data_IF_321904072588
#
_entry.id   IF_321904072588
#
_cell.length_a   1.000
_cell.length_b   1.000
_cell.length_c   1.000
_cell.angle_alpha   90.00
_cell.angle_beta   90.00
_cell.angle_gamma   90.00
#
_symmetry.space_group_name_H-M   'P 1'
#
loop_
_entity.id
_entity.type
_entity.pdbx_description
1 polymer ?
#
# COMPACT_ATOMS: atom_id res chain seq x y z
N UNK A 1 21.87 -8.73 10.51
CA UNK A 1 21.56 -9.35 9.32
C UNK A 1 19.41 -8.08 8.84
N UNK A 2 19.37 -7.27 8.37
CA UNK A 2 18.52 -6.47 8.69
C UNK A 2 17.21 -6.99 7.68
N UNK A 3 16.14 -7.34 8.04
CA UNK A 3 14.92 -8.16 7.48
C UNK A 3 14.38 -7.13 6.83
N UNK A 4 14.75 -7.75 5.25
CA UNK A 4 13.97 -6.22 4.32
C UNK A 4 12.26 -7.31 4.31
N UNK A 5 11.19 -6.17 4.15
CA UNK A 5 9.96 -7.03 4.14
C UNK A 5 9.43 -6.08 2.56
N UNK A 6 9.10 -6.88 1.58
CA UNK A 6 8.45 -6.07 0.83
C UNK A 6 6.77 -6.36 0.76
N UNK A 7 6.21 -5.26 0.41
CA UNK A 7 4.67 -4.92 0.27
C UNK A 7 4.43 -4.49 -1.42
N UNK A 8 3.14 -5.00 -1.44
CA UNK A 8 2.65 -4.71 -2.95
C UNK A 8 1.91 -4.02 -2.78
N UNK A 9 1.41 -2.48 -3.20
CA UNK A 9 0.11 -2.24 -2.95
C UNK A 9 -0.62 -1.51 -4.09
N UNK A 10 -1.75 -1.76 -4.50
CA UNK A 10 -2.44 -1.34 -5.33
C UNK A 10 -3.77 -0.06 -5.15
N UNK A 11 -3.53 1.03 -5.11
CA UNK A 11 -4.58 1.98 -5.34
C UNK A 11 -6.12 2.35 -7.34
N UNK A 12 -7.42 1.93 -6.61
CA UNK A 12 -8.22 2.49 -7.58
C UNK A 12 -9.65 4.01 -7.03
N UNK A 13 -8.95 4.22 -8.04
CA UNK A 13 -10.39 5.28 -7.76
C UNK A 13 -11.41 5.83 -8.23
N UNK A 14 -12.54 5.60 -8.10
CA UNK A 14 -13.51 5.62 -8.81
C UNK A 14 -14.56 6.79 -7.97
N UNK A 15 -14.79 7.62 -8.82
CA UNK A 15 -15.48 9.03 -8.65
C UNK A 15 -15.24 9.84 -7.13
N UNK A 16 -16.02 9.40 -5.85
CA UNK A 16 -15.72 9.90 -4.88
C UNK A 16 -14.72 8.79 -3.71
N UNK A 17 -14.39 7.63 -4.83
CA UNK A 17 -14.28 6.63 -3.64
C UNK A 17 -12.77 5.97 -4.04
N UNK A 18 -12.06 5.79 -3.11
CA UNK A 18 -11.11 5.27 -2.67
C UNK A 18 -10.68 3.78 -2.74
N UNK A 19 -10.47 2.61 -3.45
CA UNK A 19 -10.13 1.19 -3.12
C UNK A 19 -8.52 1.08 -2.66
N UNK A 20 -8.18 0.45 -1.70
CA UNK A 20 -6.43 0.26 -1.88
C UNK A 20 -6.48 -1.21 -1.45
N UNK A 21 -5.49 -1.80 -2.04
CA UNK A 21 -5.39 -3.23 -1.54
C UNK A 21 -3.82 -3.51 -1.38
N UNK A 22 -3.32 -3.85 -0.07
CA UNK A 22 -2.14 -3.92 0.81
C UNK A 22 -1.50 -5.81 0.73
N UNK A 23 -0.64 -5.99 0.48
CA UNK A 23 -0.17 -7.52 0.69
C UNK A 23 1.10 -7.53 0.58
N UNK A 24 1.51 -8.52 1.42
CA UNK A 24 3.57 -8.99 1.79
C UNK A 24 3.71 -9.49 0.97
N UNK A 25 5.10 -9.46 0.40
CA UNK A 25 5.85 -10.75 -0.27
C UNK A 25 6.84 -11.39 0.45
N UNK A 26 6.59 -12.51 0.87
CA UNK A 26 7.82 -13.14 1.47
C UNK A 26 8.41 -13.96 0.64
N UNK A 27 9.22 -13.65 -0.19
CA UNK A 27 10.13 -14.62 -0.86
C UNK A 27 9.83 -15.81 -1.71
N UNK A 28 8.58 -16.17 -1.22
CA UNK A 28 7.97 -17.34 -1.61
C UNK A 28 6.40 -17.48 -1.51
N UNK A 29 5.75 -16.49 -0.76
CA UNK A 29 4.65 -16.45 -0.34
C UNK A 29 4.14 -15.14 -0.24
N UNK A 30 2.75 -14.94 -0.89
CA UNK A 30 2.38 -13.82 -0.45
C UNK A 30 1.26 -13.56 0.62
N UNK A 31 0.80 -12.47 1.09
CA UNK A 31 0.25 -12.85 2.76
C UNK A 31 -0.84 -11.29 2.16
N UNK A 32 -1.71 -11.45 2.53
CA UNK A 32 -3.02 -10.81 3.21
C UNK A 32 -2.99 -9.64 4.02
N UNK A 33 -2.53 -8.19 3.92
CA UNK A 33 -2.41 -7.16 4.51
C UNK A 33 -3.86 -6.65 4.83
N UNK A 34 -4.37 -6.23 3.87
CA UNK A 34 -5.46 -5.60 3.98
C UNK A 34 -6.37 -4.90 2.25
N UNK A 35 -7.42 -4.57 2.55
CA UNK A 35 -8.24 -3.86 1.18
C UNK A 35 -9.04 -3.05 2.42
N UNK A 36 -8.74 -1.84 1.96
CA UNK A 36 -9.39 -0.21 2.37
C UNK A 36 -9.88 0.62 1.20
N UNK A 37 -11.12 0.91 2.15
CA UNK A 37 -12.10 1.66 1.35
C UNK A 37 -12.00 3.02 2.07
N UNK A 38 -11.78 3.84 1.47
CA UNK A 38 -11.66 5.44 1.57
C UNK A 38 -12.70 6.43 0.68
N UNK A 39 -12.73 7.72 1.50
CA UNK A 39 -13.32 8.34 0.63
C UNK A 39 -12.44 9.31 0.01
N UNK A 40 -12.63 9.92 -1.21
CA UNK A 40 -12.12 10.94 -2.18
C UNK A 40 -12.46 12.41 -1.20
N UNK A 41 -13.15 12.82 -0.94
CA UNK A 41 -13.25 13.95 -0.11
C UNK A 41 -12.97 14.56 0.95
N UNK A 42 -12.09 12.68 1.70
CA UNK A 42 -11.14 13.30 2.90
C UNK A 42 -9.96 12.84 2.51
N UNK A 43 -9.35 12.37 1.50
CA UNK A 43 -8.58 11.51 0.79
C UNK A 43 -7.56 11.86 -0.34
N UNK A 44 -6.90 12.87 0.06
CA UNK A 44 -6.33 13.37 -1.64
C UNK A 44 -4.90 12.55 -1.60
N UNK A 45 -4.64 12.68 -2.95
CA UNK A 45 -3.43 11.34 -3.68
C UNK A 45 -2.43 11.48 -2.59
N UNK A 46 -2.01 12.95 -1.64
CA UNK A 46 -1.31 12.82 -0.61
C UNK A 46 -1.18 11.65 0.30
N UNK A 47 -2.81 12.38 1.08
CA UNK A 47 -3.13 11.57 2.07
C UNK A 47 -3.25 9.96 2.07
N UNK A 48 -3.94 9.90 0.74
CA UNK A 48 -4.00 8.41 0.43
C UNK A 48 -2.61 7.85 0.79
N UNK A 49 -1.71 8.36 0.28
CA UNK A 49 -0.05 7.77 0.00
C UNK A 49 0.24 7.49 1.62
N UNK A 50 0.27 8.49 2.37
CA UNK A 50 0.85 8.90 3.81
C UNK A 50 -0.19 7.83 4.57
N UNK A 51 -1.44 7.55 4.42
CA UNK A 51 -2.10 5.87 4.92
C UNK A 51 -1.67 4.94 4.51
N UNK A 52 -1.18 4.58 3.54
CA UNK A 52 -0.63 3.26 3.00
C UNK A 52 0.77 3.59 3.70
N UNK A 53 1.59 4.54 3.63
CA UNK A 53 2.59 4.35 4.81
C UNK A 53 2.36 4.10 6.19
N UNK A 54 1.67 4.63 6.96
CA UNK A 54 1.39 4.09 8.28
C UNK A 54 0.93 2.81 8.40
N UNK A 55 -0.01 2.31 7.38
CA UNK A 55 -0.73 1.05 7.58
C UNK A 55 1.04 -0.08 6.97
N UNK A 56 1.75 0.09 6.68
CA UNK A 56 2.78 -0.19 6.08
C UNK A 56 4.08 -0.55 7.45
N UNK A 57 4.07 0.77 7.63
CA UNK A 57 5.20 1.30 8.85
C UNK A 57 4.30 0.69 10.86
N UNK A 58 3.44 1.24 10.54
CA UNK A 58 2.95 -0.19 11.74
C UNK A 58 2.93 -1.74 12.07
N UNK A 59 3.40 -2.43 10.62
CA UNK A 59 3.66 -3.92 10.62
C UNK A 59 4.94 -3.89 10.68
N UNK A 60 6.29 -2.91 11.08
CA UNK A 60 7.90 -2.40 10.66
C UNK A 60 8.04 -2.82 12.95
N UNK A 61 9.04 -3.94 12.98
CA UNK A 61 9.97 -3.92 13.98
C UNK A 61 10.80 -2.69 13.99
N UNK A 62 12.00 -2.15 14.86
CA UNK A 62 12.57 -0.94 14.85
C UNK A 62 13.68 -1.20 14.17
N UNK A 63 13.93 -2.08 13.59
CA UNK A 63 15.44 -2.84 12.60
C UNK A 63 14.90 -2.93 10.96
N UNK A 64 13.49 -3.20 10.92
CA UNK A 64 13.04 -3.97 10.00
C UNK A 64 13.42 -2.53 9.09
N UNK A 65 13.61 -3.35 7.61
CA UNK A 65 13.22 -2.16 6.22
C UNK A 65 12.06 -2.71 5.32
N UNK A 66 11.39 -2.12 4.91
CA UNK A 66 10.23 -2.24 4.32
C UNK A 66 10.67 -1.35 2.52
N UNK A 67 10.10 -2.02 1.87
CA UNK A 67 10.39 -1.79 0.10
C UNK A 67 8.73 -1.72 0.10
N UNK A 68 7.94 -0.95 -0.11
CA UNK A 68 6.68 -0.64 -1.24
C UNK A 68 6.97 -0.63 -2.26
N UNK A 69 6.14 -1.14 -3.22
CA UNK A 69 6.03 -1.26 -4.54
C UNK A 69 4.58 -0.71 -5.00
N UNK A 70 4.79 -0.05 -5.97
CA UNK A 70 3.42 0.51 -5.38
C UNK A 70 2.87 0.68 -7.35
N UNK A 71 1.87 0.91 -7.84
CA UNK A 71 1.36 0.79 -9.04
C UNK A 71 1.11 2.32 -10.02
N UNK A 72 1.76 3.34 -8.73
CA UNK A 72 1.36 4.83 -9.15
C UNK A 72 2.27 5.63 -9.69
N UNK A 73 2.69 5.87 -10.97
CA UNK A 73 3.86 6.91 -12.02
C UNK A 73 3.70 7.95 -11.04
N UNK A 74 2.47 8.87 -10.69
CA UNK A 74 2.72 10.09 -9.60
C UNK A 74 4.26 10.18 -8.86
N UNK A 75 3.93 9.03 -8.12
CA UNK A 75 5.15 9.06 -6.44
C UNK A 75 6.32 9.03 -7.34
N UNK A 76 6.98 8.86 -8.17
CA UNK A 76 8.05 8.92 -8.89
C UNK A 76 8.91 10.23 -8.67
N UNK A 77 8.31 11.35 -8.59
CA UNK A 77 8.40 13.04 -8.41
C UNK A 77 7.91 13.56 -6.54
N UNK A 78 7.65 12.55 -6.36
CA UNK A 78 7.09 12.69 -4.82
C UNK A 78 8.04 11.91 -3.56
N UNK A 79 8.84 11.88 -3.73
CA UNK A 79 10.22 11.67 -2.85
C UNK A 79 9.54 12.13 -1.08
N UNK A 80 9.85 13.94 -1.64
CA UNK A 80 9.47 14.51 -0.28
C UNK A 80 8.44 14.45 0.48
N UNK A 81 7.59 13.67 -0.06
CA UNK A 81 6.48 13.10 1.40
C UNK A 81 6.44 12.19 2.20
N UNK A 82 7.34 11.34 1.73
CA UNK A 82 7.66 10.22 2.60
C UNK A 82 9.09 10.21 3.67
N UNK A 83 10.06 10.94 2.59
CA UNK A 83 11.91 10.75 2.83
C UNK A 83 12.17 10.84 4.26
N UNK A 84 11.35 11.29 5.54
CA UNK A 84 11.32 10.90 6.52
C UNK A 84 11.20 9.71 7.48
N UNK A 85 10.90 8.70 6.25
CA UNK A 85 10.87 7.41 7.18
C UNK A 85 12.37 6.83 6.35
N UNK A 86 13.01 6.41 7.34
CA UNK A 86 14.23 6.23 6.93
C UNK A 86 14.28 4.69 6.66
N UNK A 87 13.86 3.85 7.12
CA UNK A 87 13.45 2.87 7.10
C UNK A 87 12.52 1.93 6.02
N UNK A 88 12.03 2.68 5.16
CA UNK A 88 11.11 2.79 3.94
C UNK A 88 11.85 2.58 2.38
N UNK A 89 11.40 2.07 1.51
CA UNK A 89 11.66 2.25 -0.15
C UNK A 89 10.98 2.44 -0.86
N UNK A 90 10.81 2.87 -1.51
CA UNK A 90 9.32 3.43 -2.66
C UNK A 90 9.56 3.30 -3.84
N UNK A 91 9.15 2.13 -4.30
CA UNK A 91 9.26 1.38 -5.85
C UNK A 91 8.53 2.11 -6.64
N UNK A 92 8.44 2.11 -7.98
CA UNK A 92 6.90 2.44 -8.72
C UNK A 92 7.50 1.59 -9.53
N UNK A 93 6.00 0.35 -9.85
CA UNK A 93 6.32 -1.09 -11.11
C UNK A 93 4.78 -0.44 -11.90
N UNK A 94 5.29 -1.17 -12.98
CA UNK A 94 3.79 -1.25 -14.07
C UNK A 94 2.66 -2.00 -13.47
N UNK A 95 1.27 -1.47 -13.39
CA UNK A 95 -0.09 -2.50 -12.54
C UNK A 95 0.35 -3.36 -13.33
N UNK A 96 0.64 -3.91 -13.81
CA UNK A 96 0.17 -5.45 -14.62
C UNK A 96 0.78 -6.20 -13.78
N UNK A 97 1.65 -5.95 -12.77
CA UNK A 97 2.43 -6.76 -11.56
C UNK A 97 1.49 -6.50 -10.44
N UNK A 98 0.59 -6.41 -10.76
CA UNK A 98 -0.33 -6.26 -9.40
C UNK A 98 -1.59 -6.60 -9.42
N UNK A 99 -1.68 -7.92 -10.20
CA UNK A 99 -3.06 -8.32 -10.78
C UNK A 99 -3.89 -8.72 -9.63
N UNK A 100 -3.33 -9.41 -8.17
CA UNK A 100 -4.27 -9.93 -7.21
C UNK A 100 -4.60 -8.28 -6.28
N UNK A 101 -3.66 -7.52 -5.99
CA UNK A 101 -3.37 -6.27 -5.31
C UNK A 101 -4.70 -5.65 -5.65
N UNK A 102 -4.72 -5.46 -6.98
CA UNK A 102 -6.00 -4.40 -7.64
C UNK A 102 -7.61 -5.59 -7.19
N UNK A 103 -7.47 -6.79 -7.39
CA UNK A 103 -8.77 -7.36 -7.48
C UNK A 103 -8.98 -7.35 -5.93
N UNK A 104 -8.16 -7.16 -4.83
CA UNK A 104 -8.01 -6.34 -3.39
C UNK A 104 -9.03 -5.06 -3.51
N UNK A 105 -8.03 -4.32 -4.64
CA UNK A 105 -8.49 -2.36 -4.24
C UNK A 105 -10.44 -2.64 -4.79
N UNK A 106 -10.25 -3.50 -5.84
CA UNK A 106 -11.75 -3.33 -6.30
C UNK A 106 -12.83 -3.94 -5.44
N UNK A 107 -12.06 -4.92 -4.40
CA UNK A 107 -12.89 -5.53 -3.45
C UNK A 107 -13.43 -4.76 -2.92
N UNK A 108 -12.56 -3.72 -2.01
CA UNK A 108 -13.26 -2.87 -1.17
C UNK A 108 -13.63 -1.87 -2.03
N UNK A 109 -13.93 -1.56 -2.91
CA UNK A 109 -14.77 -0.30 -4.00
C UNK A 109 -15.91 -0.89 -3.56
N UNK A 110 -15.93 -1.86 -4.06
CA UNK A 110 -17.34 -3.09 -4.54
C UNK A 110 -18.32 -3.09 -2.95
N UNK A 111 -17.35 -3.38 -2.18
CA UNK A 111 -18.30 -3.46 -0.71
C UNK A 111 -18.06 -1.94 0.10
N UNK A 112 -17.74 -1.18 -0.11
CA UNK A 112 -17.46 0.01 0.27
C UNK A 112 -16.82 -0.45 2.23
N UNK A 113 -15.64 -0.89 1.77
CA UNK A 113 -15.56 -1.28 3.26
C UNK A 113 -14.28 -2.04 3.55
N UNK A 114 -14.10 -1.86 4.91
CA UNK A 114 -12.02 -2.46 5.05
C UNK A 114 -12.41 -3.38 5.66
N UNK A 115 -11.09 -4.47 5.16
CA UNK A 115 -10.55 -5.69 5.84
C UNK A 115 -9.48 -5.78 5.59
N UNK A 116 -9.00 -5.85 7.21
CA UNK A 116 -7.39 -6.28 8.03
C UNK A 116 -7.22 -7.62 8.17
N UNK A 117 -6.08 -7.96 7.73
CA UNK A 117 -5.67 -9.08 8.38
C UNK A 117 -5.08 -8.85 9.77
N UNK A 118 -4.80 -9.38 10.99
CA UNK A 118 -4.54 -9.02 12.28
C UNK A 118 -3.43 -10.12 12.41
N UNK A 119 -2.35 -9.52 11.85
CA UNK A 119 -1.25 -10.39 11.95
C UNK A 119 -1.08 -10.31 13.52
N UNK A 120 -0.95 -11.41 14.22
CA UNK A 120 -0.25 -11.17 15.81
C UNK A 120 1.12 -12.01 16.24
#
# INVERSE_FOLDING_TARGET
>A
MVEEKTYRVAILRDGDDIGIGIERYNCKEIEFIGSYYLQVSEYSRRKTFEFIIDQVTSQLNEDEIATIRVSDPTLRTKRSWYRHFTNLNVLVYPARRFRDTNSLAADALNRKDTIIETLK
#
